data_IF_207568938464
#
_entry.id   IF_207568938464
#
_cell.length_a   1.000
_cell.length_b   1.000
_cell.length_c   1.000
_cell.angle_alpha   90.00
_cell.angle_beta   90.00
_cell.angle_gamma   90.00
#
_symmetry.space_group_name_H-M   'P 1'
#
loop_
_entity.id
_entity.type
_entity.pdbx_description
1 polymer ?
#
# COMPACT_ATOMS: atom_id res chain seq x y z
N UNK A 1 -12.89 9.41 11.05
CA UNK A 1 -14.22 9.99 9.40
C UNK A 1 -13.75 8.74 8.56
N UNK A 2 -14.20 7.52 8.12
CA UNK A 2 -14.22 6.67 7.75
C UNK A 2 -14.09 7.34 5.91
N UNK A 3 -13.05 7.35 4.95
CA UNK A 3 -12.54 7.48 3.69
C UNK A 3 -13.37 6.59 3.13
N UNK A 4 -14.71 7.23 2.51
CA UNK A 4 -15.31 6.69 1.47
C UNK A 4 -14.38 6.60 0.04
N UNK A 5 -13.97 5.87 -0.66
CA UNK A 5 -13.09 5.76 -2.10
C UNK A 5 -13.70 4.27 -2.60
N UNK A 6 -13.45 4.39 -3.83
CA UNK A 6 -14.09 3.64 -4.98
C UNK A 6 -12.74 3.08 -5.39
N UNK A 7 -12.60 1.87 -5.03
CA UNK A 7 -11.15 1.47 -5.89
C UNK A 7 -11.47 0.06 -6.69
N UNK A 8 -11.21 0.15 -7.71
CA UNK A 8 -10.92 -0.88 -9.15
C UNK A 8 -9.64 -1.60 -9.08
N UNK A 9 -10.00 -3.28 -8.49
CA UNK A 9 -8.51 -4.43 -8.08
C UNK A 9 -8.94 -4.60 -9.92
N UNK A 10 -7.53 -5.24 -10.29
CA UNK A 10 -7.40 -5.62 -11.47
C UNK A 10 -6.34 -6.56 -11.11
N UNK A 11 -5.86 -7.99 -11.63
CA UNK A 11 -5.49 -9.19 -11.33
C UNK A 11 -6.26 -10.29 -12.00
N UNK A 12 -5.00 -11.60 -12.03
CA UNK A 12 -5.47 -12.39 -12.99
C UNK A 12 -6.12 -13.84 -11.64
N UNK A 13 -5.70 -13.60 -10.56
CA UNK A 13 -6.44 -14.37 -9.45
C UNK A 13 -7.36 -14.04 -9.21
N UNK A 14 -8.52 -14.18 -9.03
CA UNK A 14 -9.59 -13.90 -8.41
C UNK A 14 -9.59 -14.50 -7.06
N UNK A 15 -9.25 -15.37 -6.51
CA UNK A 15 -9.24 -15.70 -5.20
C UNK A 15 -8.40 -14.99 -4.51
N UNK A 16 -7.56 -14.11 -5.13
CA UNK A 16 -6.64 -12.81 -4.41
C UNK A 16 -7.84 -11.49 -4.29
N UNK A 17 -8.05 -11.39 -5.73
CA UNK A 17 -8.90 -10.29 -5.51
C UNK A 17 -9.88 -10.41 -4.42
N UNK A 18 -10.69 -11.40 -4.52
CA UNK A 18 -11.79 -11.55 -3.92
C UNK A 18 -11.22 -11.52 -1.68
N UNK A 19 -10.04 -11.78 -1.39
CA UNK A 19 -10.06 -11.60 -0.18
C UNK A 19 -9.42 -10.37 -0.28
N UNK A 20 -8.86 -9.66 -0.96
CA UNK A 20 -8.00 -8.08 -0.85
C UNK A 20 -9.47 -7.39 -1.10
N UNK A 21 -10.69 -7.47 -1.61
CA UNK A 21 -11.91 -6.86 -1.46
C UNK A 21 -12.79 -6.99 -0.89
N UNK A 22 -12.88 -8.09 -0.04
CA UNK A 22 -13.43 -8.21 1.85
C UNK A 22 -12.31 -7.45 2.71
N UNK A 23 -11.32 -7.28 2.70
CA UNK A 23 -10.39 -6.40 3.58
C UNK A 23 -10.70 -4.91 3.22
N UNK A 24 -10.67 -4.95 2.08
CA UNK A 24 -10.91 -3.06 1.77
C UNK A 24 -12.70 -2.52 2.40
N UNK A 25 -13.31 -3.56 1.92
CA UNK A 25 -14.89 -3.26 1.95
C UNK A 25 -14.89 -3.41 3.98
N UNK A 26 -14.23 -4.23 4.37
CA UNK A 26 -14.24 -4.08 5.84
C UNK A 26 -14.00 -2.88 6.49
N UNK A 27 -13.00 -1.88 5.79
CA UNK A 27 -12.16 -0.61 5.91
C UNK A 27 -13.51 0.24 5.16
N UNK A 28 -14.49 0.15 4.81
CA UNK A 28 -15.65 1.10 4.35
C UNK A 28 -15.86 1.19 2.84
N UNK A 29 -14.45 0.74 2.09
CA UNK A 29 -14.57 1.24 0.87
C UNK A 29 -15.03 0.14 0.14
N UNK A 30 -15.67 1.12 -1.33
CA UNK A 30 -16.57 0.46 -2.50
C UNK A 30 -15.55 -0.17 -3.23
N UNK A 31 -15.55 -1.36 -3.53
CA UNK A 31 -14.73 -2.16 -4.34
C UNK A 31 -15.06 -3.20 -5.64
N UNK A 32 -14.68 -2.70 -6.55
CA UNK A 32 -14.98 -3.61 -7.84
C UNK A 32 -13.81 -4.55 -8.37
N UNK A 33 -14.14 -5.34 -8.96
CA UNK A 33 -12.89 -6.35 -9.07
C UNK A 33 -13.14 -6.75 -10.91
N UNK A 34 -11.92 -6.37 -11.58
CA UNK A 34 -12.22 -7.48 -13.16
C UNK A 34 -10.62 -7.93 -13.11
N UNK A 35 -10.71 -8.77 -13.58
CA UNK A 35 -9.66 -9.64 -14.11
C UNK A 35 -9.42 -9.63 -15.77
N UNK A 36 -10.70 -9.42 -16.50
CA UNK A 36 -10.08 -8.78 -18.08
C UNK A 36 -10.13 -7.52 -18.43
N UNK A 37 -8.22 -7.60 -18.57
CA UNK A 37 -7.97 -6.19 -18.93
C UNK A 37 -8.45 -5.24 -20.52
N UNK A 38 -9.36 -5.98 -21.29
CA UNK A 38 -9.51 -5.30 -22.74
C UNK A 38 -11.16 -4.60 -22.04
N UNK A 39 -12.08 -5.31 -21.22
CA UNK A 39 -12.95 -4.63 -20.58
C UNK A 39 -12.80 -4.03 -19.84
N UNK A 40 -11.93 -3.43 -19.11
CA UNK A 40 -11.54 -2.68 -18.21
C UNK A 40 -11.43 -1.44 -19.26
N UNK A 41 -10.50 -1.17 -20.24
CA UNK A 41 -10.04 -0.35 -21.47
C UNK A 41 -11.42 0.45 -22.26
N UNK A 42 -12.67 -0.71 -22.67
CA UNK A 42 -13.60 -0.43 -23.07
C UNK A 42 -15.10 -0.37 -22.32
N UNK A 43 -14.84 -1.19 -21.74
CA UNK A 43 -16.67 -1.74 -20.75
C UNK A 43 -16.95 -0.78 -19.31
N UNK A 44 -15.50 -0.69 -18.94
CA UNK A 44 -15.75 -0.47 -17.12
C UNK A 44 -15.50 0.93 -17.16
N UNK A 45 -16.63 1.50 -16.43
CA UNK A 45 -16.98 3.27 -16.20
C UNK A 45 -15.81 3.55 -15.10
N UNK A 46 -14.49 3.72 -15.28
CA UNK A 46 -13.89 4.45 -14.60
C UNK A 46 -13.98 5.92 -14.27
N UNK A 47 -14.70 6.45 -14.66
CA UNK A 47 -15.00 8.27 -14.16
C UNK A 47 -15.38 8.33 -13.06
N UNK A 48 -15.53 7.32 -12.25
CA UNK A 48 -15.95 7.67 -10.62
C UNK A 48 -14.73 6.37 -9.57
N UNK A 49 -14.17 6.20 -10.34
CA UNK A 49 -13.12 4.94 -9.59
C UNK A 49 -11.69 6.39 -8.78
N UNK A 50 -11.80 6.64 -7.71
CA UNK A 50 -10.77 6.75 -7.16
C UNK A 50 -9.10 6.20 -7.38
N UNK A 51 -8.92 4.72 -6.93
CA UNK A 51 -7.55 4.02 -6.71
C UNK A 51 -8.08 3.02 -8.16
N UNK A 52 -7.30 2.73 -9.30
CA UNK A 52 -6.98 1.57 -10.03
C UNK A 52 -5.45 0.71 -9.29
N UNK A 53 -5.80 -0.24 -8.59
CA UNK A 53 -4.97 -1.30 -7.68
C UNK A 53 -4.42 -2.52 -8.84
N UNK A 54 -3.46 -2.75 -9.12
CA UNK A 54 -2.80 -3.60 -10.33
C UNK A 54 -1.95 -4.43 -9.73
N UNK A 55 -2.60 -5.79 -9.37
CA UNK A 55 -1.91 -7.37 -9.33
C UNK A 55 -0.15 -7.38 -10.01
N UNK A 56 0.52 -7.52 -9.29
CA UNK A 56 1.64 -8.45 -9.74
C UNK A 56 2.27 -8.93 -11.29
N UNK A 57 0.83 -9.54 -11.46
CA UNK A 57 1.22 -9.91 -12.92
C UNK A 57 0.69 -8.86 -14.11
N UNK A 58 0.36 -7.80 -13.78
CA UNK A 58 0.04 -6.66 -14.74
C UNK A 58 1.25 -6.31 -14.64
N UNK A 59 2.05 -6.25 -15.62
CA UNK A 59 3.20 -5.51 -16.16
C UNK A 59 3.74 -5.29 -17.94
N UNK A 60 4.57 -4.53 -18.08
CA UNK A 60 5.21 -4.32 -19.31
C UNK A 60 3.63 -3.44 -20.06
N UNK A 61 3.85 -3.96 -21.44
CA UNK A 61 3.09 -2.75 -22.55
C UNK A 61 1.79 -3.00 -22.00
N UNK A 62 1.43 -3.90 -21.55
CA UNK A 62 -0.12 -3.95 -21.07
C UNK A 62 -0.59 -3.44 -20.02
N UNK A 63 0.39 -3.08 -19.08
CA UNK A 63 0.27 -2.24 -17.87
C UNK A 63 0.23 -0.90 -18.48
N UNK A 64 0.71 -0.56 -19.48
CA UNK A 64 0.86 1.16 -19.86
C UNK A 64 -0.13 1.43 -20.72
N UNK A 65 -0.08 0.26 -21.60
CA UNK A 65 -1.72 0.52 -22.47
C UNK A 65 -3.03 0.88 -21.46
N UNK A 66 -2.88 -0.28 -20.60
CA UNK A 66 -4.24 0.05 -19.72
C UNK A 66 -4.53 1.07 -18.85
N UNK A 67 -3.08 1.85 -18.21
CA UNK A 67 -2.75 3.09 -17.51
C UNK A 67 -3.28 4.30 -18.13
N UNK A 68 -2.26 4.15 -19.30
CA UNK A 68 -2.71 5.34 -20.43
C UNK A 68 -4.33 5.65 -20.62
N UNK A 69 -5.00 4.30 -21.28
CA UNK A 69 -6.62 4.41 -21.76
C UNK A 69 -7.53 4.57 -20.29
N UNK A 70 -6.95 4.24 -18.95
CA UNK A 70 -7.84 4.84 -18.32
C UNK A 70 -7.69 6.21 -17.18
N UNK A 71 -6.48 6.49 -17.82
CA UNK A 71 -6.50 8.15 -17.36
C UNK A 71 -6.56 9.07 -18.20
N UNK A 72 -7.07 8.65 -19.49
CA UNK A 72 -7.33 9.22 -20.56
C UNK A 72 -8.94 9.58 -20.10
N UNK A 73 -9.87 9.00 -19.75
CA UNK A 73 -11.21 8.64 -19.13
C UNK A 73 -11.30 9.32 -17.87
N UNK A 74 -10.20 9.51 -16.69
CA UNK A 74 -10.09 9.84 -15.66
C UNK A 74 -8.91 10.33 -15.21
N UNK A 75 -8.28 11.80 -15.66
CA UNK A 75 -6.16 11.83 -15.15
C UNK A 75 -6.54 12.19 -13.57
N UNK A 76 -7.91 11.89 -12.50
CA UNK A 76 -7.59 12.11 -11.64
C UNK A 76 -7.43 10.72 -10.65
N UNK A 77 -7.23 9.52 -11.25
CA UNK A 77 -6.90 8.57 -10.93
C UNK A 77 -5.88 7.96 -10.51
N UNK A 78 -5.66 7.59 -9.33
CA UNK A 78 -4.24 7.25 -8.64
C UNK A 78 -4.01 5.87 -8.82
N UNK A 79 -3.31 5.07 -9.54
CA UNK A 79 -2.68 4.19 -10.10
C UNK A 79 -1.92 3.44 -9.27
N UNK A 80 -2.14 2.06 -8.07
CA UNK A 80 -1.80 1.71 -7.19
C UNK A 80 -0.55 0.19 -8.09
N UNK A 81 0.51 0.20 -8.08
CA UNK A 81 1.32 -1.11 -8.14
C UNK A 81 1.36 -2.36 -6.85
N UNK A 82 0.96 -2.92 -6.81
CA UNK A 82 0.95 -3.94 -5.67
C UNK A 82 2.56 -4.63 -5.99
N UNK A 83 2.97 -4.25 -4.54
CA UNK A 83 4.24 -4.75 -3.68
C UNK A 83 4.11 -6.03 -3.61
N UNK A 84 3.67 -6.52 -3.00
CA UNK A 84 3.75 -7.87 -2.41
C UNK A 84 2.38 -8.59 -2.26
N UNK A 85 2.13 -10.06 -2.30
CA UNK A 85 0.84 -10.66 -1.99
C UNK A 85 0.32 -10.69 -0.87
N UNK A 86 0.25 -9.55 0.06
CA UNK A 86 0.10 -9.84 1.43
C UNK A 86 -0.97 -8.77 1.58
N UNK A 87 -2.03 -9.38 1.99
CA UNK A 87 -3.25 -8.29 1.94
C UNK A 87 -3.16 -7.14 2.49
N UNK A 88 -2.87 -7.30 3.98
CA UNK A 88 -2.74 -5.65 4.92
C UNK A 88 -1.51 -4.83 4.04
N UNK A 89 -0.59 -5.76 3.33
CA UNK A 89 0.00 -4.37 3.02
C UNK A 89 -0.53 -3.58 1.44
N UNK A 90 -1.40 -4.62 0.91
CA UNK A 90 -2.10 -3.67 -0.40
C UNK A 90 -2.81 -2.96 0.11
N UNK A 91 -3.88 -3.69 1.39
CA UNK A 91 -4.74 -2.41 1.98
C UNK A 91 -4.22 -1.29 1.80
N UNK A 92 -2.95 -1.28 2.90
CA UNK A 92 -2.19 0.07 3.37
C UNK A 92 -1.49 1.14 2.06
N UNK A 93 -1.61 0.46 1.00
CA UNK A 93 -1.35 1.16 -0.48
C UNK A 93 -1.93 1.72 -0.96
N UNK A 94 -3.42 0.73 -0.87
CA UNK A 94 -4.75 1.63 -1.35
C UNK A 94 -5.19 2.46 -0.38
N UNK A 95 -4.75 2.57 1.06
CA UNK A 95 -5.49 3.68 2.08
C UNK A 95 -4.38 5.26 1.69
N UNK A 96 -2.90 4.47 1.36
CA UNK A 96 -2.04 5.61 1.13
C UNK A 96 -2.28 6.66 -0.18
N UNK A 97 -3.07 5.69 -1.37
CA UNK A 97 -3.27 6.27 -1.82
C UNK A 97 -4.90 7.21 -2.19
N UNK A 98 -5.58 6.97 -1.36
CA UNK A 98 -6.69 7.94 -1.20
C UNK A 98 -6.23 8.83 -0.09
N UNK A 99 -5.22 8.40 0.92
CA UNK A 99 -5.07 9.85 2.10
C UNK A 99 -3.93 10.55 1.31
N UNK A 100 -3.33 9.95 0.49
CA UNK A 100 -2.00 11.08 0.24
C UNK A 100 -1.67 12.45 0.26
N UNK A 101 -1.44 13.21 1.66
CA UNK A 101 -1.43 14.19 1.99
C UNK A 101 -0.41 15.24 0.91
N UNK A 102 -0.30 16.10 0.79
CA UNK A 102 0.73 16.84 0.12
C UNK A 102 2.18 16.85 0.80
N UNK A 103 3.15 16.96 0.23
CA UNK A 103 4.54 16.41 0.63
C UNK A 103 5.09 17.17 2.05
N UNK A 104 4.42 18.79 2.18
CA UNK A 104 4.26 19.15 3.47
C UNK A 104 3.46 18.33 4.16
N UNK A 105 2.43 18.09 4.21
CA UNK A 105 1.81 17.47 5.45
C UNK A 105 2.22 16.07 5.90
N UNK A 106 3.03 15.75 5.02
CA UNK A 106 3.20 14.31 5.63
C UNK A 106 3.96 14.46 6.63
N UNK A 107 3.25 13.24 7.78
CA UNK A 107 3.55 13.45 9.34
C UNK A 107 5.16 12.84 8.90
N UNK A 108 5.24 11.55 8.71
CA UNK A 108 6.18 10.79 8.44
C UNK A 108 7.10 11.20 6.92
N UNK A 109 8.26 11.75 7.71
CA UNK A 109 9.87 12.30 6.66
C UNK A 109 10.27 11.20 5.48
N UNK A 110 10.43 10.12 6.59
CA UNK A 110 11.42 9.08 6.02
C UNK A 110 11.37 8.04 6.51
N UNK A 111 11.42 6.60 6.30
CA UNK A 111 11.68 5.46 6.96
C UNK A 111 12.60 4.76 5.72
N UNK A 112 13.64 3.50 6.84
CA UNK A 112 14.66 2.70 6.43
C UNK A 112 15.23 2.11 7.21
N UNK A 113 16.12 1.43 6.79
CA UNK A 113 16.63 0.14 7.65
C UNK A 113 17.91 -0.05 8.37
N UNK A 114 17.90 0.15 9.11
CA UNK A 114 19.88 0.32 9.55
C UNK A 114 20.32 -1.21 9.94
N UNK A 115 20.75 -1.63 9.05
CA UNK A 115 21.28 -3.06 8.85
C UNK A 115 21.89 -3.50 9.67
N UNK A 116 22.65 -2.51 10.43
CA UNK A 116 23.51 -3.24 11.93
C UNK A 116 23.22 -3.42 13.04
N UNK A 117 22.34 -2.74 13.01
CA UNK A 117 21.33 -3.12 14.41
C UNK A 117 20.22 -3.66 14.49
N UNK A 118 19.98 -3.95 13.16
CA UNK A 118 18.71 -4.52 12.87
C UNK A 118 17.62 -4.43 13.13
N UNK A 119 17.50 -3.02 13.28
CA UNK A 119 16.38 -1.92 13.17
C UNK A 119 15.61 -1.58 11.96
N UNK A 120 14.82 -1.08 12.12
CA UNK A 120 14.19 -0.42 11.25
C UNK A 120 13.40 1.40 11.88
N UNK A 121 13.98 2.25 10.89
CA UNK A 121 13.81 3.93 11.44
C UNK A 121 13.19 4.76 10.37
N UNK A 122 12.19 5.00 11.76
CA UNK A 122 11.02 6.54 10.79
C UNK A 122 11.63 7.59 11.22
N UNK A 123 11.66 8.77 10.65
CA UNK A 123 11.74 10.04 10.95
C UNK A 123 10.26 10.78 10.84
N UNK A 124 9.83 11.53 12.06
CA UNK A 124 8.35 12.35 12.05
C UNK A 124 8.69 13.88 11.73
N UNK A 125 7.72 14.18 11.22
CA UNK A 125 7.77 15.62 11.02
C UNK A 125 7.20 16.39 12.77
N UNK A 126 6.18 15.76 12.97
CA UNK A 126 5.51 16.68 14.33
C UNK A 126 5.16 15.03 15.03
N UNK A 127 5.02 15.28 16.39
CA UNK A 127 4.28 14.24 17.29
C UNK A 127 3.09 14.00 16.36
N UNK A 128 2.62 12.64 16.81
CA UNK A 128 1.60 11.78 16.31
C UNK A 128 1.64 10.70 17.33
N UNK A 129 0.32 9.96 17.23
CA UNK A 129 -0.16 8.75 17.64
C UNK A 129 0.23 7.61 16.28
N UNK A 130 1.14 6.70 16.57
CA UNK A 130 1.86 6.45 15.25
C UNK A 130 1.60 4.52 15.51
N UNK A 131 1.25 4.12 14.69
CA UNK A 131 1.47 2.44 14.44
C UNK A 131 2.62 1.84 13.68
N UNK A 132 3.64 1.10 13.75
CA UNK A 132 4.70 0.68 12.88
C UNK A 132 4.72 -0.70 12.75
N UNK A 133 4.30 -1.40 11.38
CA UNK A 133 3.88 -2.57 11.31
C UNK A 133 5.06 -3.00 10.61
N UNK A 134 5.93 -3.89 10.37
CA UNK A 134 7.14 -4.39 9.66
C UNK A 134 6.68 -5.78 8.69
N UNK A 135 6.27 -5.96 7.58
CA UNK A 135 6.12 -6.83 6.65
C UNK A 135 7.56 -7.31 6.02
N UNK A 136 7.63 -8.55 5.72
CA UNK A 136 8.40 -9.55 5.15
C UNK A 136 7.90 -10.67 4.52
N UNK A 137 8.30 -10.67 3.36
CA UNK A 137 8.24 -12.08 2.43
C UNK A 137 9.55 -12.83 2.82
N UNK A 138 9.35 -14.15 2.86
CA UNK A 138 10.75 -15.11 2.87
C UNK A 138 10.96 -15.61 1.46
N UNK A 139 11.88 -16.55 1.35
CA UNK A 139 12.37 -16.78 0.12
C UNK A 139 11.34 -18.04 -0.69
N UNK A 140 10.71 -18.34 0.25
CA UNK A 140 9.51 -19.05 0.24
C UNK A 140 8.18 -18.79 0.26
N UNK A 141 8.00 -17.45 -0.38
CA UNK A 141 6.87 -16.44 -0.46
C UNK A 141 6.18 -16.49 0.65
N UNK A 142 6.50 -16.83 2.01
CA UNK A 142 5.90 -16.36 2.89
C UNK A 142 5.62 -15.26 3.87
N UNK A 143 4.32 -14.49 4.27
CA UNK A 143 4.25 -13.42 4.74
C UNK A 143 4.59 -13.17 6.30
N UNK A 144 5.04 -12.43 6.37
CA UNK A 144 5.58 -12.52 8.42
C UNK A 144 5.12 -10.99 8.73
N UNK A 145 4.78 -10.73 9.78
CA UNK A 145 3.88 -9.68 10.29
C UNK A 145 4.57 -9.54 11.59
N UNK A 146 4.98 -8.25 12.22
CA UNK A 146 5.46 -8.10 13.10
C UNK A 146 4.92 -6.40 13.61
N UNK A 147 4.35 -6.66 14.83
CA UNK A 147 4.26 -4.82 15.17
C UNK A 147 5.32 -4.36 16.09
N UNK A 148 5.79 -3.45 15.04
CA UNK A 148 7.29 -2.81 16.19
C UNK A 148 6.55 -1.37 16.89
N UNK A 149 5.89 -0.64 16.83
CA UNK A 149 4.94 0.42 18.06
C UNK A 149 3.60 0.42 17.69
N UNK A 150 3.22 0.72 18.69
CA UNK A 150 1.81 1.62 18.57
C UNK A 150 1.67 2.49 19.88
N UNK A 151 0.83 3.77 19.60
CA UNK A 151 0.94 4.67 20.90
C UNK A 151 1.94 6.20 20.19
N UNK A 152 1.67 7.08 21.16
CA UNK A 152 2.34 8.15 20.72
C UNK A 152 4.06 8.39 20.40
N UNK A 153 4.34 8.77 19.57
CA UNK A 153 6.17 9.13 19.42
C UNK A 153 5.85 10.65 19.33
N UNK A 154 6.88 11.37 19.79
CA UNK A 154 7.55 12.77 19.39
C UNK A 154 7.85 12.81 18.05
N UNK A 155 8.23 14.48 17.77
CA UNK A 155 8.90 14.56 16.32
C UNK A 155 10.23 14.07 16.77
N UNK A 156 10.92 13.70 15.49
CA UNK A 156 12.42 13.22 15.25
C UNK A 156 12.27 11.77 14.94
N UNK A 157 13.80 11.05 14.94
CA UNK A 157 14.03 9.54 14.63
C UNK A 157 13.70 8.89 15.96
N UNK A 158 13.37 7.80 14.89
CA UNK A 158 12.95 6.37 16.07
C UNK A 158 13.11 5.19 15.51
N UNK A 159 14.20 4.30 16.37
CA UNK A 159 14.49 2.85 16.19
C UNK A 159 13.38 2.08 16.76
N UNK A 160 13.47 0.83 15.70
CA UNK A 160 12.93 0.02 16.46
C UNK A 160 12.98 -1.16 15.68
N UNK A 161 13.62 -2.41 16.69
CA UNK A 161 14.20 -3.80 16.74
C UNK A 161 13.24 -4.83 15.80
N UNK A 162 13.98 -5.10 14.76
CA UNK A 162 13.41 -6.39 14.27
C UNK A 162 13.42 -7.57 14.45
N UNK A 163 12.62 -8.62 14.90
CA UNK A 163 12.99 -9.68 15.42
C UNK A 163 12.85 -10.61 13.77
N UNK A 164 14.15 -11.54 13.77
CA UNK A 164 14.50 -12.36 12.56
C UNK A 164 15.46 -12.16 11.91
N UNK A 165 15.74 -12.52 10.73
CA UNK A 165 16.85 -11.87 9.73
C UNK A 165 16.22 -10.50 9.00
N UNK A 166 17.44 -9.35 8.77
CA UNK A 166 16.71 -7.98 7.82
C UNK A 166 17.35 -8.03 6.57
N UNK A 167 18.13 -8.94 6.28
CA UNK A 167 19.16 -8.88 4.94
C UNK A 167 18.25 -9.33 3.69
N UNK A 168 17.04 -10.73 4.54
CA UNK A 168 16.57 -11.80 2.56
C UNK A 168 14.99 -11.22 2.58
N UNK A 169 15.00 -11.20 1.40
CA UNK A 169 13.22 -11.11 1.31
C UNK A 169 12.94 -9.95 0.99
N UNK A 170 11.63 -9.51 0.42
CA UNK A 170 11.17 -8.49 0.40
C UNK A 170 10.52 -7.78 1.80
N UNK A 171 11.09 -6.56 2.06
CA UNK A 171 10.61 -6.31 3.05
C UNK A 171 9.94 -4.75 2.66
N UNK A 172 8.60 -4.87 3.93
CA UNK A 172 7.73 -3.33 3.71
C UNK A 172 7.84 -2.79 5.12
N UNK A 173 7.70 -1.55 5.26
CA UNK A 173 7.11 -0.72 6.92
C UNK A 173 5.88 0.04 6.10
N UNK A 174 5.12 -0.28 6.53
CA UNK A 174 3.32 0.13 7.06
C UNK A 174 3.68 1.35 8.78
N UNK A 175 3.29 2.30 7.89
CA UNK A 175 3.53 2.87 9.01
C UNK A 175 2.41 4.00 9.05
N UNK A 176 1.53 3.99 10.43
CA UNK A 176 0.16 4.88 10.32
C UNK A 176 0.38 5.85 11.13
N UNK A 177 0.21 7.38 11.20
CA UNK A 177 0.11 8.40 11.76
C UNK A 177 -0.74 9.10 11.77
N UNK A 178 -1.56 9.39 13.13
CA UNK A 178 -2.94 10.16 13.05
C UNK A 178 -3.64 10.16 11.97
N UNK A 179 -4.21 9.06 11.07
CA UNK A 179 -4.98 8.92 10.06
C UNK A 179 -4.12 8.76 8.73
N UNK A 180 -3.02 9.36 8.87
CA UNK A 180 -2.10 8.84 7.16
C UNK A 180 -1.41 7.86 7.44
N UNK A 181 -1.68 7.19 6.01
CA UNK A 181 -0.83 5.86 6.18
C UNK A 181 0.05 5.85 4.85
N UNK A 182 1.21 4.98 5.21
CA UNK A 182 2.44 5.80 4.02
C UNK A 182 2.97 4.20 4.09
N UNK A 183 3.31 3.84 2.86
CA UNK A 183 4.37 2.31 2.75
C UNK A 183 5.40 2.80 2.56
N UNK A 184 6.56 1.82 2.61
CA UNK A 184 7.79 1.86 2.35
C UNK A 184 8.44 0.73 2.33
N UNK A 185 8.92 0.56 0.81
CA UNK A 185 9.75 -0.83 0.61
C UNK A 185 11.67 -0.53 1.14
N UNK A 186 11.81 -1.44 1.79
CA UNK A 186 13.00 -1.58 2.39
C UNK A 186 13.46 -2.17 1.83
N UNK A 187 15.02 -1.43 1.20
CA UNK A 187 15.79 -1.95 0.21
C UNK A 187 17.42 -2.67 0.87
#
# INVERSE_FOLDING_TARGET
MATTGRVLLVGKRAQVLDRLAEALRAEGLQVRQETDLDRIRTQVDVSAVDVLALGRAVTGERRERLVAAVRARNPALRVVDGLAPITPLLVAQIQEALTAPGTESRIVAAAGVEVSDRSVAISLRRGADVTVVYHRLDSLYRAHEQLLHSGPLGRGHHWFPVKGTVTRGERFLVVRADGQTTVHQLV
#
